data_IF_885631302739
#
_entry.id   IF_885631302739
#
_cell.length_a   1.000
_cell.length_b   1.000
_cell.length_c   1.000
_cell.angle_alpha   90.00
_cell.angle_beta   90.00
_cell.angle_gamma   90.00
#
_symmetry.space_group_name_H-M   'P 1'
#
loop_
_entity.id
_entity.type
_entity.pdbx_description
1 polymer ?
#
# COMPACT_ATOMS: atom_id res chain seq x y z
N UNK A 1 8.84 4.03 0.26
CA UNK A 1 8.12 5.25 0.45
C UNK A 1 8.97 6.15 1.18
N UNK A 2 10.41 5.72 1.63
CA UNK A 2 11.05 7.28 2.31
C UNK A 2 11.36 8.20 0.97
N UNK A 3 11.35 8.13 -0.61
CA UNK A 3 11.54 9.05 -1.27
C UNK A 3 9.90 9.71 -1.72
N UNK A 4 9.04 8.90 -1.57
CA UNK A 4 7.38 9.72 -1.79
C UNK A 4 7.49 10.56 -0.21
N UNK A 5 7.35 9.97 0.58
CA UNK A 5 7.46 11.36 1.87
C UNK A 5 8.31 12.56 2.17
N UNK A 6 9.46 12.24 1.58
CA UNK A 6 10.48 13.43 1.14
C UNK A 6 10.66 14.25 0.28
N UNK A 7 9.51 13.48 -1.14
CA UNK A 7 8.79 14.42 -2.00
C UNK A 7 7.53 15.19 -1.59
N UNK A 8 7.09 14.74 -0.91
CA UNK A 8 5.89 15.37 0.06
C UNK A 8 5.86 16.33 0.65
N UNK A 9 7.33 16.39 1.34
CA UNK A 9 7.43 17.49 2.50
C UNK A 9 8.28 18.87 1.88
N UNK A 10 9.03 18.32 0.81
CA UNK A 10 9.66 19.17 -0.39
C UNK A 10 8.95 19.69 -1.23
N UNK A 11 7.89 19.35 -1.70
CA UNK A 11 7.39 19.76 -2.81
C UNK A 11 5.63 20.14 -2.65
N UNK A 12 5.37 18.97 -1.53
CA UNK A 12 3.71 19.11 -1.33
C UNK A 12 2.68 20.41 -1.52
N UNK A 13 3.69 22.22 -1.31
CA UNK A 13 2.99 22.98 -1.07
C UNK A 13 2.35 23.48 -2.43
N UNK A 14 3.73 23.02 -3.39
CA UNK A 14 3.91 23.19 -5.20
C UNK A 14 3.00 22.01 -5.66
N UNK A 15 3.33 20.83 -5.36
CA UNK A 15 2.73 19.54 -6.05
C UNK A 15 2.10 18.56 -5.25
N UNK A 16 0.90 18.89 -4.58
CA UNK A 16 0.54 18.11 -3.68
C UNK A 16 0.79 16.42 -4.58
N UNK A 17 0.69 15.32 -3.52
CA UNK A 17 0.64 14.39 -3.57
C UNK A 17 -0.43 13.49 -3.57
N UNK A 18 -0.72 12.85 -4.75
CA UNK A 18 -1.77 12.13 -4.67
C UNK A 18 -1.61 10.76 -4.39
N UNK A 19 -1.85 9.49 -3.98
CA UNK A 19 -1.89 8.08 -3.71
C UNK A 19 -2.87 7.72 -4.59
N UNK A 20 -2.37 6.25 -5.73
CA UNK A 20 -3.45 5.66 -6.39
C UNK A 20 -3.29 4.61 -6.09
N UNK A 21 -4.01 3.56 -5.29
CA UNK A 21 -3.69 2.24 -5.07
C UNK A 21 -3.54 1.08 -6.60
N UNK A 22 -2.60 0.68 -6.48
CA UNK A 22 -2.61 -0.10 -8.37
C UNK A 22 -3.16 -1.43 -7.72
N UNK A 23 -3.27 -1.78 -6.49
CA UNK A 23 -3.75 -3.47 -6.42
C UNK A 23 -2.59 -4.70 -7.14
N UNK A 24 -2.00 -5.51 -6.29
CA UNK A 24 -1.53 -6.53 -6.18
C UNK A 24 -2.23 -7.83 -6.23
N UNK A 25 -2.03 -9.02 -7.08
CA UNK A 25 -2.61 -9.75 -7.34
C UNK A 25 -4.18 -10.24 -6.45
N UNK A 26 -4.76 -8.55 -6.85
CA UNK A 26 -6.17 -8.62 -5.81
C UNK A 26 -7.36 -9.70 -6.11
N UNK A 27 -7.88 -10.55 -4.90
CA UNK A 27 -8.74 -11.56 -5.18
C UNK A 27 -8.43 -12.83 -5.73
N UNK A 28 -6.65 -13.02 -5.39
CA UNK A 28 -6.42 -14.13 -5.47
C UNK A 28 -6.39 -14.91 -4.22
N UNK A 29 -6.89 -16.36 -4.03
CA UNK A 29 -7.12 -17.23 -3.37
C UNK A 29 -6.06 -18.46 -2.84
N UNK A 30 -4.76 -18.01 -4.19
CA UNK A 30 -3.83 -19.02 -4.17
C UNK A 30 -2.77 -18.71 -3.24
N UNK A 31 -2.44 -19.47 -2.42
CA UNK A 31 -1.00 -19.64 -1.69
C UNK A 31 0.29 -19.08 -2.39
N UNK A 32 1.49 -18.49 -1.67
CA UNK A 32 2.22 -18.16 -2.64
C UNK A 32 3.35 -19.71 -2.42
N UNK A 33 3.65 -19.82 -3.56
CA UNK A 33 4.53 -20.96 -3.60
C UNK A 33 6.15 -21.08 -3.31
N UNK A 34 6.70 -21.87 -3.03
CA UNK A 34 7.50 -21.63 -2.29
C UNK A 34 8.85 -20.97 -3.14
N UNK A 35 8.82 -21.46 -4.82
CA UNK A 35 9.86 -20.34 -6.09
C UNK A 35 9.03 -18.54 -5.75
N UNK A 36 7.77 -18.51 -5.32
CA UNK A 36 7.48 -17.14 -5.67
C UNK A 36 7.93 -16.90 -3.91
N UNK A 37 8.24 -17.35 -3.04
CA UNK A 37 8.07 -17.06 -1.60
C UNK A 37 10.42 -16.68 -2.19
N UNK A 38 10.91 -17.45 -2.59
CA UNK A 38 12.33 -17.22 -3.10
C UNK A 38 12.84 -16.10 -3.56
N UNK A 39 11.74 -15.97 -4.91
CA UNK A 39 11.78 -14.31 -5.17
C UNK A 39 11.93 -13.57 -4.73
N UNK A 40 10.76 -13.22 -3.43
CA UNK A 40 10.13 -12.55 -2.80
C UNK A 40 11.68 -12.15 -1.84
N UNK A 41 12.29 -13.07 -1.14
CA UNK A 41 13.22 -12.77 -0.66
C UNK A 41 14.35 -12.12 -1.06
N UNK A 42 14.87 -12.42 -2.26
CA UNK A 42 15.74 -12.08 -2.73
C UNK A 42 15.49 -10.24 -3.41
N UNK A 43 14.19 -10.07 -3.48
CA UNK A 43 13.99 -8.65 -3.49
C UNK A 43 13.70 -7.82 -2.36
N UNK A 44 13.60 -8.52 -1.56
CA UNK A 44 13.82 -7.88 -0.47
C UNK A 44 15.12 -7.75 0.31
N UNK A 45 15.83 -8.62 0.41
CA UNK A 45 17.32 -8.79 0.62
C UNK A 45 18.14 -7.28 0.09
N UNK A 46 17.47 -7.37 -1.59
CA UNK A 46 18.01 -6.01 -2.74
C UNK A 46 17.92 -4.63 -1.91
N UNK A 47 16.11 -4.91 -1.49
CA UNK A 47 15.82 -3.26 -1.28
C UNK A 47 16.37 -2.66 0.10
N UNK A 48 16.47 -4.00 0.86
CA UNK A 48 17.42 -3.69 2.44
C UNK A 48 19.01 -3.25 2.35
N UNK A 49 19.50 -4.18 1.12
CA UNK A 49 21.04 -3.78 0.68
C UNK A 49 21.01 -1.77 0.38
N UNK A 50 19.78 -1.78 -0.47
CA UNK A 50 19.62 -0.12 -0.67
C UNK A 50 19.37 1.17 -0.47
N UNK A 51 18.39 0.36 0.60
CA UNK A 51 17.48 1.58 1.35
C UNK A 51 17.86 1.18 2.59
N UNK A 52 18.76 0.23 3.11
CA UNK A 52 18.73 0.29 5.08
C UNK A 52 17.34 0.04 5.70
N UNK A 53 16.07 -0.39 4.49
CA UNK A 53 14.96 -0.71 5.30
C UNK A 53 14.93 -2.29 6.10
N UNK A 54 14.49 -2.26 6.84
CA UNK A 54 13.94 -3.44 8.24
C UNK A 54 13.13 -4.31 7.00
N UNK A 55 13.56 -5.71 6.99
CA UNK A 55 12.36 -7.00 6.81
C UNK A 55 12.41 -7.84 7.76
N UNK A 56 11.46 -8.42 8.11
CA UNK A 56 11.87 -10.03 9.13
C UNK A 56 11.57 -11.02 8.26
N UNK A 57 12.51 -12.23 8.06
CA UNK A 57 12.58 -13.16 7.47
C UNK A 57 11.83 -13.85 7.97
N UNK A 58 11.61 -14.06 9.58
CA UNK A 58 10.29 -15.05 9.79
C UNK A 58 8.69 -15.04 9.08
N UNK A 59 8.75 -14.21 8.15
CA UNK A 59 7.62 -14.24 6.91
C UNK A 59 7.56 -15.51 6.01
N UNK A 60 8.89 -15.80 5.99
CA UNK A 60 9.15 -16.77 4.57
C UNK A 60 8.75 -18.28 6.13
N UNK A 61 8.83 -18.44 7.03
CA UNK A 61 8.17 -19.35 7.76
C UNK A 61 6.78 -19.86 8.05
N UNK A 62 5.90 -18.67 7.38
CA UNK A 62 4.66 -18.94 7.19
C UNK A 62 4.46 -20.74 5.97
N UNK A 63 3.32 -21.49 6.93
CA UNK A 63 3.17 -22.54 6.29
C UNK A 63 2.44 -22.22 5.20
N UNK A 64 1.67 -21.31 5.11
CA UNK A 64 0.91 -20.44 3.73
C UNK A 64 0.14 -19.41 4.13
N UNK A 65 0.32 -18.43 3.10
CA UNK A 65 0.16 -17.39 2.94
C UNK A 65 -0.75 -16.95 1.36
N UNK A 66 -1.60 -15.99 1.70
CA UNK A 66 -2.31 -15.78 0.52
C UNK A 66 -1.89 -13.85 0.04
N UNK A 67 -1.24 -13.77 -0.76
CA UNK A 67 -0.60 -12.47 -1.18
C UNK A 67 -1.49 -11.32 -1.74
N UNK A 68 -2.57 -11.44 -1.21
CA UNK A 68 -3.73 -10.38 -1.84
C UNK A 68 -3.79 -9.18 -1.37
N UNK A 69 -3.53 -8.06 -1.96
CA UNK A 69 -3.52 -6.71 -1.29
C UNK A 69 -4.32 -5.71 -1.54
N UNK A 70 -5.31 -6.39 -2.24
CA UNK A 70 -6.69 -5.87 -2.03
C UNK A 70 -7.40 -5.22 -0.73
N UNK A 71 -7.03 -6.09 0.44
CA UNK A 71 -7.62 -5.66 1.62
C UNK A 71 -6.87 -4.30 1.89
N UNK A 72 -5.51 -4.54 2.22
CA UNK A 72 -4.13 -3.52 2.21
C UNK A 72 -4.77 -1.89 1.88
N UNK A 73 -4.81 -2.14 0.04
CA UNK A 73 -5.28 -0.96 -0.48
C UNK A 73 -6.23 -0.44 -0.05
N UNK A 74 -7.57 -0.92 0.06
CA UNK A 74 -9.08 -0.77 0.73
C UNK A 74 -8.46 -0.25 2.38
N UNK A 75 -7.69 -0.81 3.09
CA UNK A 75 -7.68 0.61 4.29
C UNK A 75 -6.59 1.88 4.03
N UNK A 76 -5.81 1.45 3.14
CA UNK A 76 -5.09 3.41 2.51
C UNK A 76 -6.82 4.14 1.69
N UNK A 77 -7.12 3.51 0.90
CA UNK A 77 -8.57 4.18 0.70
C UNK A 77 -9.40 4.95 1.77
N UNK A 78 -9.58 3.76 2.71
CA UNK A 78 -10.74 4.33 3.82
C UNK A 78 -10.06 5.13 4.66
N UNK A 79 -8.86 5.47 4.52
CA UNK A 79 -8.14 6.42 5.43
C UNK A 79 -7.82 7.79 4.88
N UNK A 80 -7.56 7.43 3.69
CA UNK A 80 -7.52 8.79 2.85
C UNK A 80 -8.85 9.82 2.54
N UNK A 81 -10.41 8.73 3.08
CA UNK A 81 -11.70 9.46 3.53
C UNK A 81 -11.87 9.68 4.50
N UNK A 82 -10.90 9.77 5.70
CA UNK A 82 -10.95 10.17 6.83
C UNK A 82 -10.52 11.64 6.64
N UNK A 83 -9.47 11.85 5.95
CA UNK A 83 -8.16 12.95 5.51
C UNK A 83 -7.36 12.20 4.37
N UNK A 84 -7.79 13.29 3.31
CA UNK A 84 -6.59 13.09 2.13
C UNK A 84 -5.50 12.85 2.47
N UNK A 85 -4.89 13.61 3.82
CA UNK A 85 -3.18 13.56 4.11
C UNK A 85 -2.47 12.41 5.04
N UNK A 86 -4.07 11.12 5.60
CA UNK A 86 -3.10 10.32 6.37
C UNK A 86 -3.16 9.08 5.50
N UNK A 87 -3.70 8.91 4.03
CA UNK A 87 -3.11 7.93 2.83
C UNK A 87 -1.68 7.58 2.96
N UNK A 88 -0.88 8.24 2.79
CA UNK A 88 0.63 8.25 3.23
C UNK A 88 1.10 8.07 4.42
N UNK A 89 0.35 8.28 5.32
CA UNK A 89 1.18 7.95 6.80
C UNK A 89 0.48 6.89 7.15
N UNK A 90 -0.82 6.30 6.53
CA UNK A 90 -1.05 4.55 6.81
C UNK A 90 -0.49 3.95 6.18
N UNK A 91 -0.52 3.98 4.63
CA UNK A 91 0.66 3.35 4.03
C UNK A 91 1.88 3.39 4.41
N UNK A 92 2.57 4.06 4.94
CA UNK A 92 4.03 3.69 5.66
C UNK A 92 3.98 3.00 6.76
N UNK A 93 2.89 3.19 7.64
CA UNK A 93 2.51 2.00 8.61
C UNK A 93 2.23 0.89 8.51
N UNK A 94 1.11 0.26 7.32
CA UNK A 94 1.22 -1.10 6.57
C UNK A 94 2.40 -1.61 6.60
N UNK A 95 3.09 -0.69 5.50
CA UNK A 95 4.30 -1.24 5.27
C UNK A 95 5.58 -1.87 6.04
N UNK A 96 5.38 -0.95 7.56
CA UNK A 96 6.18 -1.66 8.43
C UNK A 96 5.59 -2.34 9.45
N UNK A 97 4.16 -2.38 9.58
CA UNK A 97 3.48 -3.79 10.08
C UNK A 97 3.79 -4.87 9.24
N UNK A 98 3.89 -5.50 7.87
CA UNK A 98 4.16 -6.46 7.25
C UNK A 98 5.59 -6.38 7.09
N UNK A 99 6.62 -5.58 6.51
CA UNK A 99 7.64 -6.16 6.16
C UNK A 99 8.32 -6.17 7.65
N UNK A 100 8.47 -5.30 8.29
CA UNK A 100 9.42 -5.03 9.38
C UNK A 100 8.62 -5.87 10.92
N UNK A 101 7.21 -6.25 10.98
CA UNK A 101 6.95 -6.76 12.43
C UNK A 101 6.05 -8.07 12.06
N UNK A 102 6.39 -8.61 10.63
CA UNK A 102 5.22 -9.64 10.33
C UNK A 102 4.10 -9.89 10.39
N UNK A 103 2.88 -8.74 10.26
CA UNK A 103 2.08 -8.89 11.12
C UNK A 103 1.31 -8.87 9.51
N UNK A 104 0.50 -9.85 9.03
CA UNK A 104 -0.95 -10.20 8.48
C UNK A 104 -1.68 -8.84 7.77
N UNK A 105 -1.13 -8.09 6.83
CA UNK A 105 -2.24 -7.09 6.51
C UNK A 105 -3.00 -7.69 5.37
N UNK A 106 -3.44 -9.11 5.17
CA UNK A 106 -3.97 -9.58 4.27
C UNK A 106 -5.89 -9.88 5.27
N UNK A 107 -5.27 -9.66 6.74
CA UNK A 107 -6.49 -9.48 7.73
C UNK A 107 -7.26 -8.38 7.84
N UNK A 108 -8.62 -8.35 7.73
CA UNK A 108 -9.29 -7.32 7.86
C UNK A 108 -9.29 -6.95 9.38
N UNK A 109 -9.13 -7.61 10.22
CA UNK A 109 -9.36 -7.33 11.90
C UNK A 109 -7.86 -7.20 12.14
N UNK A 110 -6.65 -7.23 11.29
CA UNK A 110 -5.01 -7.06 11.66
C UNK A 110 -5.61 -5.08 10.87
N UNK A 111 -6.08 -5.32 10.01
CA UNK A 111 -5.66 -3.91 9.16
C UNK A 111 -6.74 -2.90 9.94
N UNK A 112 -7.83 -2.98 10.99
CA UNK A 112 -9.21 -2.07 11.23
C UNK A 112 -8.02 -1.93 12.15
N UNK A 113 -7.71 -2.79 12.93
CA UNK A 113 -6.85 -2.38 14.17
C UNK A 113 -5.42 -1.44 14.22
N UNK A 114 -5.03 -2.02 13.49
CA UNK A 114 -3.86 -0.61 13.11
C UNK A 114 -4.00 0.23 12.46
N UNK A 115 -5.30 0.47 11.79
CA UNK A 115 -5.25 1.70 11.20
C UNK A 115 -5.69 2.94 12.07
N UNK A 116 -6.81 1.64 12.87
CA UNK A 116 -7.90 2.66 13.93
C UNK A 116 -6.81 3.40 14.94
N UNK A 117 -5.74 2.28 15.45
CA UNK A 117 -4.52 2.94 16.51
C UNK A 117 -4.05 4.14 15.54
N UNK A 118 -3.35 3.91 14.33
CA UNK A 118 -2.68 5.02 13.82
C UNK A 118 -3.79 6.30 13.50
N UNK A 119 -4.62 6.25 13.43
CA UNK A 119 -5.27 7.34 13.52
C UNK A 119 -6.00 7.94 14.52
N UNK A 120 -6.00 7.17 15.55
CA UNK A 120 -7.11 7.71 16.71
C UNK A 120 -7.76 7.43 16.86
N UNK A 121 -8.79 6.54 16.09
CA UNK A 121 -10.18 6.31 16.21
C UNK A 121 -10.41 4.96 16.88
N UNK A 122 -11.82 4.41 17.08
CA UNK A 122 -12.06 3.10 17.68
C UNK A 122 -12.34 2.46 16.28
N UNK A 123 -12.03 0.85 16.70
CA UNK A 123 -11.68 0.22 15.67
C UNK A 123 -13.26 0.00 14.99
N UNK A 124 -14.19 0.16 15.64
CA UNK A 124 -16.01 0.09 14.98
C UNK A 124 -15.84 1.73 14.52
N UNK A 125 -15.25 2.52 14.39
CA UNK A 125 -15.65 3.80 13.43
C UNK A 125 -14.59 3.49 12.08
N UNK A 126 -13.59 2.76 12.36
CA UNK A 126 -12.70 3.22 11.28
C UNK A 126 -12.95 1.83 10.66
N UNK A 127 -13.44 0.86 10.71
CA UNK A 127 -14.19 -0.80 10.41
C UNK A 127 -15.54 -0.18 9.66
N UNK A 128 -16.83 0.82 9.77
CA UNK A 128 -17.74 1.73 9.24
C UNK A 128 -17.16 2.01 8.22
N UNK A 129 -16.02 2.81 7.76
CA UNK A 129 -15.43 3.54 6.91
C UNK A 129 -14.83 2.80 6.04
N UNK A 130 -14.01 2.00 6.28
CA UNK A 130 -13.45 0.34 5.31
C UNK A 130 -14.25 -0.51 4.77
N UNK A 131 -15.65 -1.06 5.92
CA UNK A 131 -16.62 -1.53 4.83
C UNK A 131 -17.41 -0.90 4.01
N UNK A 132 -17.26 0.42 3.71
CA UNK A 132 -18.15 1.38 3.23
C UNK A 132 -18.42 1.22 1.81
N UNK A 133 -19.51 1.22 1.08
CA UNK A 133 -19.61 0.43 -0.59
C UNK A 133 -19.00 1.81 -1.10
N UNK A 134 -18.92 2.66 -0.24
CA UNK A 134 -18.19 3.69 -1.09
C UNK A 134 -16.18 3.64 -1.53
N UNK A 135 -15.69 3.10 -0.02
CA UNK A 135 -14.37 2.77 -0.19
C UNK A 135 -14.31 1.58 -1.07
N UNK A 136 -14.90 0.91 -1.49
CA UNK A 136 -15.43 -0.33 -2.10
C UNK A 136 -14.88 0.01 -3.71
N UNK A 137 -15.82 0.82 -3.61
CA UNK A 137 -15.86 1.46 -5.06
C UNK A 137 -14.49 2.30 -5.86
N UNK A 138 -14.15 3.50 -4.14
CA UNK A 138 -13.38 4.09 -4.71
C UNK A 138 -12.07 3.13 -4.85
N UNK A 139 -11.33 2.08 -4.21
CA UNK A 139 -10.67 1.42 -3.97
C UNK A 139 -10.53 0.55 -5.36
N UNK A 140 -11.64 0.13 -6.56
CA UNK A 140 -11.88 -0.02 -7.65
C UNK A 140 -11.45 0.80 -9.03
N UNK A 141 -12.08 1.97 -8.60
CA UNK A 141 -11.42 3.21 -9.11
C UNK A 141 -10.28 3.51 -9.35
N UNK A 142 -9.10 2.88 -8.00
CA UNK A 142 -8.10 3.20 -8.45
C UNK A 142 -7.24 2.87 -9.25
N UNK A 143 -7.84 1.01 -8.96
CA UNK A 143 -7.06 0.15 -9.43
C UNK A 143 -7.48 0.55 -11.20
N UNK A 144 -8.72 0.69 -12.16
CA UNK A 144 -8.73 1.12 -12.90
C UNK A 144 -8.09 2.61 -13.35
N UNK A 145 -7.58 3.58 -12.97
CA UNK A 145 -7.27 4.14 -13.09
C UNK A 145 -5.66 4.30 -13.27
N UNK A 146 -5.04 2.88 -12.47
CA UNK A 146 -3.70 2.99 -12.39
C UNK A 146 -3.75 1.65 -14.30
N UNK A 147 -4.21 0.80 -14.08
CA UNK A 147 -4.56 0.29 -15.78
C UNK A 147 -4.38 0.95 -16.43
N UNK A 148 -5.79 1.67 -16.52
CA UNK A 148 -5.62 2.86 -17.97
C UNK A 148 -4.32 4.30 -17.76
N UNK A 149 -3.88 4.36 -17.11
CA UNK A 149 -2.38 5.51 -17.00
C UNK A 149 -1.06 4.34 -17.19
N UNK A 150 -1.47 2.64 -18.06
CA UNK A 150 -0.28 1.93 -18.00
C UNK A 150 0.48 1.82 -17.18
N UNK A 151 0.88 1.75 -15.88
CA UNK A 151 1.09 1.26 -14.55
C UNK A 151 1.47 -0.32 -15.18
N UNK A 152 2.47 -0.50 -14.91
CA UNK A 152 2.89 -2.30 -15.43
C UNK A 152 3.86 -2.31 -13.35
N UNK A 153 3.83 -1.39 -12.78
CA UNK A 153 4.52 -2.08 -11.38
C UNK A 153 4.89 -0.96 -10.43
N UNK A 154 5.07 -0.89 -9.08
CA UNK A 154 5.10 -0.59 -8.37
C UNK A 154 5.98 0.03 -6.93
N UNK A 155 6.85 1.17 -6.91
CA UNK A 155 5.86 2.32 -7.04
C UNK A 155 6.14 3.26 -8.31
N UNK A 156 5.07 3.49 -9.07
CA UNK A 156 4.77 4.46 -10.39
C UNK A 156 4.77 5.84 -9.63
N UNK A 157 5.60 6.57 -10.39
CA UNK A 157 5.51 8.08 -9.95
C UNK A 157 5.40 8.90 -11.21
N UNK A 158 3.85 9.26 -11.57
CA UNK A 158 3.97 10.15 -12.34
C UNK A 158 3.28 11.62 -11.90
N UNK A 159 3.97 12.62 -13.19
CA UNK A 159 3.43 13.95 -12.85
C UNK A 159 2.33 14.29 -13.56
N UNK A 160 1.58 15.28 -13.20
CA UNK A 160 0.72 16.37 -13.81
C UNK A 160 0.89 17.21 -14.18
N UNK A 161 1.23 18.36 -15.33
CA UNK A 161 1.46 18.78 -15.55
C UNK A 161 0.44 19.55 -16.91
N UNK A 162 -0.13 20.53 -16.22
CA UNK A 162 -1.45 21.49 -17.24
C UNK A 162 -2.53 19.97 -17.73
N UNK A 163 -2.55 19.98 -18.88
CA UNK A 163 -3.35 18.82 -19.58
C UNK A 163 -2.88 17.45 -19.21
N UNK A 164 -1.55 17.46 -19.32
CA UNK A 164 -0.34 16.24 -19.54
C UNK A 164 0.38 15.36 -18.70
N UNK A 165 0.11 14.20 -18.33
CA UNK A 165 0.66 13.16 -18.00
C UNK A 165 2.05 12.70 -18.31
N UNK A 166 3.16 12.67 -17.16
CA UNK A 166 4.27 12.25 -17.67
C UNK A 166 4.84 11.35 -16.42
N UNK A 167 5.25 10.02 -16.73
CA UNK A 167 5.86 9.12 -16.08
C UNK A 167 7.07 9.73 -15.80
N UNK A 168 7.61 9.64 -14.44
CA UNK A 168 8.89 9.93 -13.86
C UNK A 168 9.76 8.56 -13.88
N UNK A 169 8.90 8.07 -13.12
CA UNK A 169 9.57 6.60 -12.59
C UNK A 169 8.71 5.29 -12.78
N UNK A 170 8.56 4.35 -13.18
CA UNK A 170 8.19 2.97 -12.97
C UNK A 170 9.16 2.07 -12.26
N UNK A 171 8.41 1.30 -11.28
CA UNK A 171 8.81 -0.33 -10.57
C UNK A 171 8.96 -0.99 -11.45
#
# INVERSE_FOLDING_TARGET
LPSAKRLAERYGDRAPLSLVMGGLHCGTQVPLEDGMKERIRGHWARVHEVTGQPFDEAFFERASFVYDTGPSCRAVVAARRVAPECALPVLERLHQAFYAENRDITDEGTLVALVAEHLGLSEARFGEIYDAEETLLETYGDFELARELGVRGFPTLIARKDCSLEVLTQG
#
